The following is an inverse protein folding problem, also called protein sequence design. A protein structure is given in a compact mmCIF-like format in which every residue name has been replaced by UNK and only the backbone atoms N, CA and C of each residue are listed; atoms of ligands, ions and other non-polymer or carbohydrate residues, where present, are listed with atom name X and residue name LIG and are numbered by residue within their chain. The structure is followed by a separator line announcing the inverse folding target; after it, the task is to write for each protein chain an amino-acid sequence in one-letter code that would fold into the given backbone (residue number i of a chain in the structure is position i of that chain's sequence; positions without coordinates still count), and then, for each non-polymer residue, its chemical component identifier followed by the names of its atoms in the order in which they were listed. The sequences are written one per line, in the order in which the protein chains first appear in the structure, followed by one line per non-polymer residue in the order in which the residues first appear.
data_IF_009184255852
#
_entry.id   IF_009184255852
#
_cell.length_a   1.000
_cell.length_b   1.000
_cell.length_c   1.000
_cell.angle_alpha   90.00
_cell.angle_beta   90.00
_cell.angle_gamma   90.00
#
_symmetry.space_group_name_H-M   'P 1'
#
loop_
_entity.id
_entity.type
_entity.pdbx_description
1 polymer ?
#
# COMPACT_ATOMS: atom_id res chain seq x y z
N UNK A 1 54.85 -3.19 13.19
CA UNK A 1 54.37 -3.83 11.61
C UNK A 1 53.12 -4.43 12.12
N UNK A 2 52.65 -4.30 13.50
CA UNK A 2 51.05 -4.86 14.25
C UNK A 2 49.69 -4.26 13.84
N UNK A 3 50.32 -2.63 13.87
CA UNK A 3 49.22 -1.74 13.62
C UNK A 3 48.47 -1.46 12.58
N UNK A 4 49.00 -1.91 11.75
CA UNK A 4 49.06 -1.58 9.99
C UNK A 4 47.77 -3.06 9.65
N UNK A 5 48.03 -4.00 10.24
CA UNK A 5 47.30 -5.49 10.01
C UNK A 5 46.10 -5.22 10.57
N UNK A 6 45.65 -4.83 11.61
CA UNK A 6 44.69 -4.48 12.79
C UNK A 6 43.26 -3.14 11.71
N UNK A 7 44.03 -2.47 11.11
CA UNK A 7 43.50 -1.50 10.05
C UNK A 7 43.04 -2.13 8.78
N UNK A 8 43.79 -3.04 8.02
CA UNK A 8 43.19 -3.60 6.88
C UNK A 8 42.04 -4.55 7.88
N UNK A 9 42.30 -5.57 8.29
CA UNK A 9 41.29 -6.55 8.84
C UNK A 9 40.22 -5.78 9.30
N UNK A 10 40.07 -4.49 9.87
CA UNK A 10 39.18 -3.78 10.64
C UNK A 10 38.09 -3.27 9.08
N UNK A 11 38.97 -2.24 8.40
CA UNK A 11 38.02 -1.92 6.84
C UNK A 11 37.66 -2.61 5.75
N UNK A 12 38.21 -3.78 5.98
CA UNK A 12 37.52 -5.42 5.29
C UNK A 12 36.18 -5.58 5.82
N UNK A 13 35.73 -6.08 7.00
CA UNK A 13 34.73 -6.07 7.66
C UNK A 13 33.73 -5.32 7.43
N UNK A 14 34.40 -3.84 7.90
CA UNK A 14 33.19 -2.64 7.26
C UNK A 14 33.01 -2.52 5.91
N UNK A 15 33.58 -3.19 5.05
CA UNK A 15 33.37 -3.06 3.69
C UNK A 15 32.37 -4.06 2.95
N UNK A 16 33.46 -5.45 3.83
CA UNK A 16 32.32 -6.67 3.86
C UNK A 16 30.72 -6.34 4.58
N UNK A 17 30.95 -5.93 5.42
CA UNK A 17 29.46 -5.26 6.16
C UNK A 17 28.40 -4.77 5.27
N UNK A 18 29.34 -2.99 4.94
CA UNK A 18 28.46 -2.23 3.85
C UNK A 18 28.13 -2.81 2.62
N UNK A 19 28.50 -3.73 1.92
CA UNK A 19 28.66 -4.69 1.18
C UNK A 19 27.20 -5.11 0.92
N UNK A 20 27.31 -6.08 2.08
CA UNK A 20 26.48 -7.32 2.61
C UNK A 20 24.84 -6.04 2.82
N UNK A 21 24.69 -5.06 3.60
CA UNK A 21 23.75 -4.50 3.71
C UNK A 21 23.42 -3.65 2.88
N UNK A 22 23.79 -3.62 1.29
CA UNK A 22 23.42 -3.10 0.08
C UNK A 22 23.38 -4.08 -0.65
N UNK A 23 23.03 -5.55 -0.40
CA UNK A 23 22.04 -6.65 -1.56
C UNK A 23 21.00 -7.03 -0.56
N UNK A 24 19.91 -5.79 -1.44
CA UNK A 24 18.41 -5.90 -1.13
C UNK A 24 17.95 -7.14 -0.26
N UNK A 25 16.80 -6.56 0.03
CA UNK A 25 16.01 -7.24 0.34
C UNK A 25 15.16 -8.57 0.13
N UNK A 26 15.79 -9.56 0.40
CA UNK A 26 15.55 -11.36 -0.11
C UNK A 26 14.31 -11.30 0.26
N UNK A 27 13.47 -10.60 -1.06
CA UNK A 27 11.45 -10.94 -1.13
C UNK A 27 11.99 -12.40 -1.44
N UNK A 28 10.99 -13.16 -0.70
CA UNK A 28 10.59 -14.43 -0.92
C UNK A 28 9.85 -14.78 -2.47
N UNK A 29 10.00 -15.15 -3.42
CA UNK A 29 9.59 -15.43 -4.54
C UNK A 29 8.07 -16.63 -4.15
N UNK A 30 7.20 -16.36 -4.64
CA UNK A 30 6.02 -17.18 -5.04
C UNK A 30 6.30 -17.65 -6.32
N UNK A 31 6.50 -18.94 -6.89
CA UNK A 31 6.39 -19.00 -7.89
C UNK A 31 4.77 -19.41 -8.38
N UNK A 32 3.86 -18.64 -9.03
CA UNK A 32 2.89 -18.95 -9.20
C UNK A 32 2.86 -19.69 -10.78
N UNK A 33 1.95 -20.74 -10.94
CA UNK A 33 1.46 -21.27 -11.84
C UNK A 33 0.95 -20.17 -12.73
N UNK A 34 0.64 -19.85 -14.23
CA UNK A 34 0.29 -19.32 -14.93
C UNK A 34 -1.18 -19.67 -15.00
N UNK A 35 -2.47 -19.14 -14.46
CA UNK A 35 -3.91 -18.54 -14.05
C UNK A 35 -4.07 -18.62 -15.65
N UNK A 36 -5.34 -19.45 -16.19
CA UNK A 36 -5.97 -19.03 -17.45
C UNK A 36 -6.93 -18.02 -16.87
N UNK A 37 -6.79 -16.49 -17.48
CA UNK A 37 -7.38 -15.75 -17.17
C UNK A 37 -8.65 -15.34 -18.48
N UNK A 38 -9.60 -15.77 -17.59
CA UNK A 38 -11.27 -15.52 -18.81
C UNK A 38 -11.43 -13.74 -18.58
N UNK A 39 -11.63 -13.52 -19.93
CA UNK A 39 -11.79 -12.50 -20.03
C UNK A 39 -13.10 -11.70 -19.05
N UNK A 40 -13.31 -10.68 -18.17
CA UNK A 40 -14.60 -10.29 -17.39
C UNK A 40 -15.45 -9.84 -18.33
N UNK A 41 -16.67 -10.61 -18.43
CA UNK A 41 -17.87 -10.49 -19.21
C UNK A 41 -18.68 -9.31 -18.20
N UNK A 42 -18.26 -8.53 -16.92
CA UNK A 42 -18.95 -7.51 -16.39
C UNK A 42 -18.42 -6.96 -16.21
N UNK A 43 -17.29 -6.14 -16.49
CA UNK A 43 -16.46 -4.75 -16.43
C UNK A 43 -15.97 -4.03 -17.54
N UNK A 44 -15.79 -2.56 -18.21
CA UNK A 44 -15.49 -2.06 -19.12
C UNK A 44 -14.28 -1.69 -18.25
N UNK A 45 -12.93 -1.63 -18.86
CA UNK A 45 -12.24 -0.58 -18.44
C UNK A 45 -11.90 0.80 -19.41
N UNK A 46 -11.85 1.72 -18.51
CA UNK A 46 -11.21 2.92 -18.63
C UNK A 46 -10.17 3.85 -18.07
N UNK A 47 -9.14 4.35 -18.99
CA UNK A 47 -8.13 4.99 -18.55
C UNK A 47 -8.95 6.43 -17.65
N UNK A 48 -8.88 6.50 -16.83
CA UNK A 48 -9.48 7.97 -16.13
C UNK A 48 -8.76 9.23 -16.17
N UNK A 49 -7.09 8.78 -15.60
CA UNK A 49 -6.20 9.77 -15.76
C UNK A 49 -5.18 9.06 -15.50
N UNK A 50 -3.78 9.93 -16.36
CA UNK A 50 -3.43 11.22 -17.04
C UNK A 50 -4.35 11.08 -18.64
N UNK A 51 -4.97 11.79 -18.78
CA UNK A 51 -5.62 12.08 -20.34
C UNK A 51 -5.04 13.07 -21.23
N UNK A 52 -4.35 14.15 -20.76
CA UNK A 52 -3.85 15.15 -21.46
C UNK A 52 -2.39 14.44 -21.47
N UNK A 53 -1.55 15.82 -22.60
CA UNK A 53 -0.53 15.53 -22.74
C UNK A 53 0.77 16.59 -21.35
N UNK A 54 0.16 17.28 -20.86
CA UNK A 54 -0.02 18.10 -19.39
C UNK A 54 -0.08 17.47 -18.88
N UNK A 55 -1.46 16.66 -18.76
CA UNK A 55 -1.36 15.42 -16.88
C UNK A 55 -0.35 14.33 -17.35
N UNK A 56 0.13 13.90 -18.57
CA UNK A 56 1.07 13.04 -18.70
C UNK A 56 2.78 13.15 -18.02
N UNK A 57 2.95 14.88 -18.28
CA UNK A 57 4.35 15.34 -17.98
C UNK A 57 4.17 15.59 -16.28
N UNK A 58 3.08 15.51 -15.79
CA UNK A 58 2.70 15.34 -14.12
C UNK A 58 2.46 14.31 -13.59
N UNK A 59 2.44 13.09 -14.11
CA UNK A 59 1.61 12.02 -13.72
C UNK A 59 2.82 11.33 -13.33
N UNK A 60 3.43 10.90 -11.79
CA UNK A 60 4.24 9.88 -11.27
C UNK A 60 3.20 8.79 -10.84
N UNK A 61 4.25 7.57 -10.12
CA UNK A 61 3.61 6.22 -9.96
C UNK A 61 2.25 6.51 -9.11
N UNK A 62 1.44 5.88 -9.25
CA UNK A 62 -0.04 6.02 -9.02
C UNK A 62 -0.08 4.84 -7.58
N UNK A 63 0.49 5.68 -5.96
CA UNK A 63 0.14 4.63 -4.91
C UNK A 63 -1.06 4.82 -4.17
N UNK A 64 -2.15 5.38 -4.17
CA UNK A 64 -3.50 5.62 -3.97
C UNK A 64 -4.75 5.65 -4.68
N UNK A 65 -5.59 5.29 -4.42
CA UNK A 65 -7.10 5.43 -4.56
C UNK A 65 -7.68 5.29 -3.68
N UNK A 66 -9.34 6.35 -3.72
CA UNK A 66 -9.92 5.86 -2.63
C UNK A 66 -11.60 6.91 -3.50
N UNK A 67 -12.62 6.66 -2.88
CA UNK A 67 -13.72 7.26 -3.48
C UNK A 67 -14.78 8.03 -2.40
N UNK A 68 -15.21 9.07 -2.62
CA UNK A 68 -15.54 9.43 -1.64
C UNK A 68 -17.25 9.73 -1.57
N UNK A 69 -18.06 10.03 -0.31
CA UNK A 69 -19.94 9.60 -0.24
C UNK A 69 -20.44 10.40 -1.61
N UNK A 70 -19.54 11.16 -2.51
CA UNK A 70 -20.31 11.36 -3.83
C UNK A 70 -19.93 11.11 -4.69
N UNK A 71 -19.19 9.96 -4.34
CA UNK A 71 -18.56 9.06 -5.98
C UNK A 71 -17.05 9.83 -6.40
N UNK A 72 -16.63 10.93 -5.64
CA UNK A 72 -15.23 11.83 -6.16
C UNK A 72 -14.42 10.83 -6.17
N UNK A 73 -13.48 10.67 -7.13
CA UNK A 73 -12.36 9.59 -7.12
C UNK A 73 -11.03 10.47 -6.93
N UNK A 74 -10.43 10.20 -5.88
CA UNK A 74 -9.39 10.60 -5.23
C UNK A 74 -8.20 9.61 -5.63
N UNK A 75 -7.31 10.57 -6.18
CA UNK A 75 -5.98 9.74 -6.75
C UNK A 75 -4.35 10.32 -5.98
N UNK A 76 -3.94 9.51 -5.24
CA UNK A 76 -2.34 9.99 -4.91
C UNK A 76 -1.24 9.09 -5.65
N UNK A 77 -0.50 10.24 -5.82
CA UNK A 77 0.70 10.18 -7.27
C UNK A 77 1.69 10.71 -6.29
N UNK A 78 2.99 10.48 -7.09
CA UNK A 78 3.93 10.97 -6.83
C UNK A 78 4.91 11.87 -7.05
N UNK A 79 3.98 12.64 -8.35
CA UNK A 79 4.24 13.53 -8.97
C UNK A 79 5.81 12.97 -10.18
N UNK A 80 6.64 14.08 -9.85
CA UNK A 80 8.24 14.03 -9.89
C UNK A 80 8.78 13.38 -9.45
N UNK A 81 8.32 12.88 -8.06
CA UNK A 81 9.00 12.10 -7.15
C UNK A 81 8.87 10.34 -7.18
N UNK A 82 10.15 9.73 -6.04
CA UNK A 82 10.48 8.33 -6.40
C UNK A 82 9.88 7.83 -4.88
N UNK A 83 10.03 6.51 -5.02
CA UNK A 83 9.80 5.74 -4.03
C UNK A 83 10.42 6.25 -3.14
N UNK A 84 10.92 6.20 -1.48
CA UNK A 84 11.83 6.54 -0.55
C UNK A 84 12.92 8.23 -1.36
N UNK A 85 11.92 8.98 -2.04
CA UNK A 85 12.72 10.20 -2.17
C UNK A 85 12.49 10.67 -0.58
N UNK A 86 13.82 11.76 -0.83
CA UNK A 86 14.37 12.65 0.27
C UNK A 86 13.57 14.11 0.12
N UNK A 87 13.27 14.80 -0.82
CA UNK A 87 12.88 15.58 -0.87
C UNK A 87 11.13 15.90 -1.33
N UNK A 88 10.60 16.73 -0.66
CA UNK A 88 9.23 17.73 -0.96
C UNK A 88 9.08 17.76 -2.59
N UNK A 89 8.10 17.06 -2.51
CA UNK A 89 7.35 17.00 -3.94
C UNK A 89 6.87 18.56 -4.29
N UNK A 90 7.22 19.53 -5.08
CA UNK A 90 6.69 20.31 -5.34
C UNK A 90 4.87 20.70 -6.38
N UNK A 91 4.87 19.35 -6.99
CA UNK A 91 3.71 19.34 -7.52
C UNK A 91 2.72 19.02 -7.28
N UNK A 92 1.13 19.05 -7.49
CA UNK A 92 0.41 18.37 -6.89
C UNK A 92 0.38 17.08 -6.50
N UNK A 93 -0.16 16.20 -5.53
CA UNK A 93 0.09 15.03 -5.57
C UNK A 93 -1.47 14.54 -4.84
N UNK A 94 -2.36 14.91 -5.21
CA UNK A 94 -3.63 14.61 -4.98
C UNK A 94 -4.53 15.18 -5.88
N UNK A 95 -4.78 14.29 -6.87
CA UNK A 95 -6.20 14.66 -8.01
C UNK A 95 -7.33 14.06 -7.66
N UNK A 96 -8.13 15.39 -7.39
CA UNK A 96 -9.44 14.88 -7.54
C UNK A 96 -10.57 15.02 -9.19
N UNK A 97 -10.98 13.81 -9.24
CA UNK A 97 -11.79 13.42 -10.29
C UNK A 97 -13.05 13.59 -9.87
N UNK A 98 -14.22 14.35 -10.50
CA UNK A 98 -15.54 14.57 -10.45
C UNK A 98 -16.13 12.84 -10.98
N UNK A 99 -16.94 12.39 -9.82
CA UNK A 99 -17.83 11.47 -9.87
C UNK A 99 -18.47 10.68 -11.30
N UNK A 100 -19.11 11.65 -11.96
CA UNK A 100 -20.59 11.60 -12.64
C UNK A 100 -19.11 12.37 -14.07
N UNK A 101 -18.40 13.42 -14.30
CA UNK A 101 -17.70 13.16 -15.29
C UNK A 101 -16.40 12.99 -15.43
N UNK A 102 -16.07 12.71 -14.49
CA UNK A 102 -14.45 12.38 -14.88
C UNK A 102 -13.61 13.20 -14.71
N UNK A 103 -14.03 14.72 -14.81
CA UNK A 103 -13.11 15.51 -14.97
C UNK A 103 -11.91 15.93 -14.17
N UNK A 104 -11.11 16.32 -13.94
CA UNK A 104 -10.71 16.99 -12.75
C UNK A 104 -11.06 18.13 -11.99
N UNK A 105 -10.96 18.01 -11.11
CA UNK A 105 -12.15 18.84 -10.06
C UNK A 105 -11.06 19.83 -9.35
N UNK A 106 -10.16 19.37 -8.54
CA UNK A 106 -9.28 19.63 -7.94
C UNK A 106 -7.93 18.91 -7.75
N UNK A 107 -6.61 19.63 -7.66
CA UNK A 107 -5.41 18.76 -7.72
C UNK A 107 -4.76 20.12 -6.68
N UNK A 108 -4.08 19.22 -5.40
CA UNK A 108 -3.33 19.66 -4.10
C UNK A 108 -1.76 19.17 -3.97
N UNK A 109 -1.42 19.34 -2.46
CA UNK A 109 -1.02 18.52 -1.85
C UNK A 109 0.47 19.00 -2.47
N UNK A 110 0.80 20.38 -2.89
CA UNK A 110 2.19 20.34 -3.11
C UNK A 110 3.16 20.90 -1.93
N UNK A 111 4.11 20.31 -2.03
CA UNK A 111 5.27 20.92 -0.99
C UNK A 111 4.83 19.82 0.40
N UNK A 112 3.53 19.02 0.31
CA UNK A 112 3.31 18.43 1.73
C UNK A 112 3.97 16.88 1.81
N UNK A 113 4.14 16.41 0.72
CA UNK A 113 4.77 14.93 0.53
C UNK A 113 6.24 14.86 0.03
N UNK A 114 6.95 13.23 0.83
CA UNK A 114 8.03 12.73 -0.16
C UNK A 114 8.04 12.27 -1.05
N UNK A 115 7.36 11.13 -0.35
CA UNK A 115 7.06 9.63 -0.75
C UNK A 115 5.48 9.17 -0.48
N UNK A 116 4.56 9.81 -1.26
CA UNK A 116 3.29 9.34 -1.33
C UNK A 116 2.94 7.62 -1.10
N UNK A 117 1.91 7.22 -0.64
CA UNK A 117 1.50 5.34 -0.61
C UNK A 117 -0.22 5.26 -0.72
N UNK A 118 -0.48 5.45 0.85
CA UNK A 118 -1.47 5.02 0.90
C UNK A 118 -2.70 6.52 1.46
N UNK A 119 -3.77 5.94 0.84
CA UNK A 119 -5.09 6.46 0.56
C UNK A 119 -6.57 6.14 0.64
N UNK A 120 -7.20 6.74 1.92
CA UNK A 120 -8.27 6.11 2.31
C UNK A 120 -8.98 7.11 2.62
N UNK A 121 -10.54 7.14 2.67
CA UNK A 121 -11.67 8.13 2.64
C UNK A 121 -12.27 7.91 3.95
N UNK A 122 -12.19 8.18 4.92
CA UNK A 122 -13.16 7.92 6.11
C UNK A 122 -15.07 8.27 5.05
N UNK A 123 -15.73 7.73 6.37
CA UNK A 123 -17.44 8.16 6.49
C UNK A 123 -17.84 9.28 6.93
N UNK A 124 -16.63 10.45 7.07
CA UNK A 124 -17.11 11.53 6.99
C UNK A 124 -16.23 12.72 5.54
N UNK A 125 -16.20 11.78 4.96
CA UNK A 125 -15.45 12.36 3.46
C UNK A 125 -14.10 12.97 4.31
N UNK A 126 -13.63 12.52 5.29
CA UNK A 126 -11.94 13.11 5.77
C UNK A 126 -11.08 12.11 4.99
N UNK A 127 -9.99 12.71 4.40
CA UNK A 127 -8.97 12.41 3.28
C UNK A 127 -7.62 11.75 4.53
N UNK A 128 -7.14 10.62 4.33
CA UNK A 128 -6.17 9.91 5.25
C UNK A 128 -5.06 9.79 3.91
N UNK A 129 -4.17 9.90 4.26
CA UNK A 129 -2.47 9.58 3.42
C UNK A 129 -1.35 9.25 4.40
N UNK A 130 -0.65 8.40 3.81
CA UNK A 130 0.42 7.55 4.13
C UNK A 130 1.45 8.18 3.82
N UNK A 131 2.52 8.55 3.99
CA UNK A 131 4.17 9.07 3.66
C UNK A 131 5.16 8.09 4.32
N UNK A 132 5.49 7.07 3.13
CA UNK A 132 6.94 6.22 3.71
C UNK A 132 7.88 7.24 3.89
N UNK A 133 8.17 7.98 3.44
CA UNK A 133 9.89 8.77 3.75
C UNK A 133 9.36 9.48 4.90
N UNK A 134 8.34 10.06 4.97
CA UNK A 134 8.19 10.95 6.81
C UNK A 134 7.67 10.48 7.64
N UNK A 135 7.09 8.97 7.36
CA UNK A 135 6.79 8.08 8.26
C UNK A 135 6.00 8.32 9.28
N UNK A 136 4.70 9.20 8.07
CA UNK A 136 3.40 9.83 8.87
C UNK A 136 2.72 9.73 8.39
N UNK A 137 1.39 9.25 9.15
CA UNK A 137 -0.12 9.14 8.48
C UNK A 137 -0.47 10.68 8.67
N UNK A 138 -1.17 11.31 7.48
CA UNK A 138 -2.18 12.53 7.54
C UNK A 138 -3.71 12.36 7.99
N UNK A 139 -4.18 13.15 8.09
CA UNK A 139 -5.66 13.28 8.33
C UNK A 139 -5.96 14.75 7.71
N UNK A 140 -6.57 14.30 6.48
CA UNK A 140 -7.03 16.09 6.38
C UNK A 140 -8.64 16.37 5.94
N UNK A 141 -8.95 17.13 6.32
CA UNK A 141 -10.46 17.11 6.45
C UNK A 141 -10.91 17.63 4.80
N UNK A 142 -12.26 17.34 4.50
CA UNK A 142 -13.07 17.05 2.73
C UNK A 142 -12.34 18.06 1.94
N UNK A 143 -12.47 19.14 2.42
CA UNK A 143 -11.85 20.63 1.85
C UNK A 143 -10.17 20.32 1.61
N UNK A 144 -9.71 19.82 2.02
CA UNK A 144 -8.09 18.84 1.74
C UNK A 144 -7.14 19.80 3.04
N UNK A 145 -7.99 20.52 3.88
CA UNK A 145 -7.10 21.12 5.15
C UNK A 145 -6.49 20.01 6.08
N UNK A 146 -5.24 20.35 6.47
CA UNK A 146 -4.60 19.33 7.68
C UNK A 146 -5.39 19.52 8.88
N UNK A 147 -6.19 17.99 9.66
CA UNK A 147 -6.44 18.45 10.81
C UNK A 147 -5.53 17.58 11.78
N UNK A 148 -4.87 16.93 11.39
CA UNK A 148 -3.78 15.71 12.18
C UNK A 148 -2.99 15.17 12.16
N UNK A 149 -1.89 15.08 12.35
CA UNK A 149 -1.07 14.35 11.91
C UNK A 149 -0.45 13.00 13.05
N UNK A 150 -0.09 11.93 12.53
CA UNK A 150 -0.01 10.87 13.41
C UNK A 150 1.75 10.22 12.76
N UNK A 151 2.41 10.22 14.00
CA UNK A 151 3.92 8.90 13.76
C UNK A 151 4.70 10.45 14.27
N UNK A 152 5.50 9.54 15.89
CA UNK A 152 6.79 10.43 15.90
C UNK A 152 7.90 10.66 15.23
N UNK A 153 8.92 11.47 14.70
CA UNK A 153 10.16 11.69 14.24
C UNK A 153 10.92 10.48 14.34
N UNK A 154 11.75 10.12 13.76
CA UNK A 154 13.04 8.68 13.87
C UNK A 154 14.05 9.95 14.63
N UNK A 155 14.13 8.86 15.84
CA UNK A 155 15.60 9.09 16.41
C UNK A 155 17.04 9.17 15.03
N UNK A 156 18.14 9.72 15.82
CA UNK A 156 19.30 10.03 15.03
C UNK A 156 19.74 8.01 14.74
N UNK A 157 20.19 7.59 13.62
CA UNK A 157 20.72 5.91 13.36
C UNK A 157 19.47 5.18 13.54
N UNK A 158 17.82 5.41 13.85
CA UNK A 158 16.76 4.46 13.90
C UNK A 158 16.29 3.79 12.49
N UNK A 159 16.78 4.38 11.23
CA UNK A 159 16.43 3.87 10.00
C UNK A 159 17.58 3.01 9.70
N UNK A 160 18.78 2.95 10.47
CA UNK A 160 19.75 2.12 10.02
C UNK A 160 19.34 1.00 11.22
N UNK A 161 18.84 0.74 12.15
CA UNK A 161 18.74 -0.18 12.97
C UNK A 161 17.59 -0.74 12.83
N UNK A 162 16.83 -0.28 12.39
CA UNK A 162 15.65 -0.80 11.14
C UNK A 162 16.19 -1.89 10.05
N UNK A 163 16.63 -1.36 8.78
CA UNK A 163 17.34 -2.06 8.29
C UNK A 163 18.28 -2.92 8.42
N UNK A 164 19.13 -2.97 9.57
CA UNK A 164 19.61 -4.39 10.44
C UNK A 164 18.96 -5.08 10.69
N UNK A 165 17.28 -4.70 11.30
CA UNK A 165 16.77 -5.65 12.05
C UNK A 165 15.85 -6.54 11.11
N UNK A 166 15.68 -5.65 9.88
CA UNK A 166 15.25 -6.73 8.22
C UNK A 166 16.19 -7.25 8.15
N UNK A 167 17.69 -7.84 8.18
CA UNK A 167 18.64 -8.66 8.08
C UNK A 167 18.68 -9.39 9.49
N UNK A 168 18.58 -8.81 10.20
CA UNK A 168 18.54 -10.00 11.71
C UNK A 168 17.79 -9.67 12.57
N UNK A 169 16.39 -10.56 12.29
CA UNK A 169 15.34 -10.23 12.92
C UNK A 169 14.89 -10.14 14.49
N UNK A 170 15.76 -10.28 15.17
CA UNK A 170 16.28 -10.25 16.42
C UNK A 170 17.18 -8.62 16.75
N UNK A 171 17.66 -7.89 15.89
CA UNK A 171 18.36 -7.09 16.21
C UNK A 171 17.47 -6.35 16.99
N UNK A 172 17.93 -5.21 18.07
CA UNK A 172 17.04 -4.50 18.98
C UNK A 172 16.84 -3.16 18.53
N UNK A 173 15.86 -2.77 18.45
CA UNK A 173 15.33 -1.51 17.57
C UNK A 173 14.45 -0.94 18.42
N UNK A 174 14.97 0.28 19.41
CA UNK A 174 14.32 1.26 20.44
C UNK A 174 13.26 1.98 19.76
N UNK A 175 11.96 1.97 19.35
CA UNK A 175 10.95 2.89 18.97
C UNK A 175 9.66 2.55 19.83
N UNK A 176 9.28 3.70 19.85
CA UNK A 176 8.13 3.94 20.74
C UNK A 176 6.72 3.09 19.89
N UNK A 177 5.68 2.93 20.31
CA UNK A 177 4.36 2.70 19.47
C UNK A 177 4.03 3.81 18.64
N UNK A 178 4.07 4.56 19.02
CA UNK A 178 3.80 5.83 17.92
C UNK A 178 4.58 6.80 16.82
N UNK A 179 5.76 5.86 16.78
CA UNK A 179 6.82 6.02 15.67
C UNK A 179 6.56 5.21 14.65
N UNK A 180 6.21 5.35 13.40
CA UNK A 180 5.67 4.42 12.11
C UNK A 180 6.78 4.07 11.96
N UNK A 181 7.25 3.30 10.83
CA UNK A 181 8.52 2.84 10.13
C UNK A 181 8.21 2.34 8.78
N UNK A 182 8.19 3.11 7.97
CA UNK A 182 7.04 3.56 6.35
C UNK A 182 5.91 3.10 6.64
N UNK A 183 4.96 3.59 7.05
CA UNK A 183 3.76 2.90 6.88
C UNK A 183 3.09 2.79 5.34
N UNK A 184 2.44 2.08 5.50
CA UNK A 184 2.04 1.50 3.74
C UNK A 184 0.17 2.05 3.27
N UNK A 185 -0.24 2.09 4.70
CA UNK A 185 -1.67 2.44 4.33
C UNK A 185 -2.57 1.87 5.35
N UNK A 186 -4.04 2.89 5.60
CA UNK A 186 -5.07 2.91 6.80
C UNK A 186 -6.26 2.56 6.06
N UNK A 187 -6.87 1.65 7.39
CA UNK A 187 -8.37 1.96 7.16
C UNK A 187 -8.93 2.32 7.96
N UNK A 188 -9.89 3.51 8.33
CA UNK A 188 -10.57 3.91 9.55
C UNK A 188 -12.32 3.15 9.66
N UNK A 189 -12.22 3.00 10.98
CA UNK A 189 -13.82 2.43 11.49
C UNK A 189 -14.88 3.49 11.77
N UNK A 190 -15.90 3.05 11.97
CA UNK A 190 -16.84 4.11 11.85
C UNK A 190 -16.84 4.63 13.30
N UNK A 191 -16.57 4.63 14.36
CA UNK A 191 -16.43 4.68 15.54
C UNK A 191 -14.96 6.15 15.64
N UNK A 192 -14.28 6.03 14.37
CA UNK A 192 -13.33 6.86 13.99
C UNK A 192 -11.91 6.45 14.54
N UNK A 193 -11.88 5.29 15.07
CA UNK A 193 -10.73 3.86 15.16
C UNK A 193 -10.03 4.10 13.74
N UNK A 194 -8.93 3.45 13.74
CA UNK A 194 -8.22 3.35 12.52
C UNK A 194 -7.18 1.77 12.94
N UNK A 195 -6.31 1.58 11.93
CA UNK A 195 -5.30 0.53 11.82
C UNK A 195 -4.63 1.23 10.81
N UNK A 196 -3.49 1.28 10.91
CA UNK A 196 -2.42 1.22 10.29
C UNK A 196 -1.33 0.43 9.76
N UNK A 197 -1.40 -0.13 8.65
CA UNK A 197 -0.28 -1.42 7.91
C UNK A 197 1.12 -0.56 8.00
N UNK A 198 1.86 -0.83 9.16
CA UNK A 198 3.29 0.24 9.10
C UNK A 198 4.72 -1.38 8.91
N UNK A 199 4.55 -1.47 7.46
CA UNK A 199 4.69 -2.99 6.66
C UNK A 199 6.49 -2.66 6.44
N UNK A 200 6.92 -1.83 5.55
CA UNK A 200 8.16 -1.68 5.14
C UNK A 200 9.36 -2.06 5.64
N UNK A 201 9.15 -1.43 6.63
CA UNK A 201 10.87 -1.09 7.87
C UNK A 201 9.92 -1.95 9.27
N UNK A 202 8.76 -1.93 9.57
CA UNK A 202 8.02 -2.46 11.14
C UNK A 202 7.58 -3.77 11.05
N UNK A 203 7.01 -4.37 9.79
CA UNK A 203 5.86 -5.64 9.74
C UNK A 203 4.51 -5.18 11.16
N UNK A 204 4.50 -4.33 10.96
CA UNK A 204 3.29 -3.97 12.25
C UNK A 204 2.11 -3.68 11.37
N UNK A 205 0.71 -4.05 11.89
CA UNK A 205 -0.14 -3.48 12.05
C UNK A 205 -0.81 -3.04 13.67
N UNK A 206 -1.12 -1.77 13.76
CA UNK A 206 -1.28 -1.14 14.49
C UNK A 206 -2.40 -0.62 14.77
N UNK A 207 -3.79 -0.72 15.89
CA UNK A 207 -4.98 0.05 16.10
C UNK A 207 -4.72 0.73 17.23
N UNK A 208 -5.37 2.40 16.45
CA UNK A 208 -5.35 3.54 17.48
C UNK A 208 -6.73 3.95 17.70
N UNK A 209 -7.12 4.69 18.58
CA UNK A 209 -8.56 5.15 18.81
C UNK A 209 -9.02 6.55 17.88
N UNK A 210 -10.11 7.33 18.22
CA UNK A 210 -10.19 8.44 17.32
C UNK A 210 -9.49 9.70 17.65
N UNK A 211 -8.61 9.11 18.85
CA UNK A 211 -7.82 10.44 19.86
C UNK A 211 -6.39 9.71 19.18
N UNK A 212 -6.00 9.03 18.57
CA UNK A 212 -4.36 8.60 18.18
C UNK A 212 -3.88 7.54 19.11
N UNK A 213 -4.36 6.94 20.63
CA UNK A 213 -4.23 6.62 21.27
C UNK A 213 -4.17 5.05 21.35
N UNK A 214 -3.20 4.43 21.20
CA UNK A 214 -2.81 3.13 20.47
C UNK A 214 -3.65 1.92 21.74
N UNK A 215 -4.34 1.20 21.05
CA UNK A 215 -5.23 0.01 21.46
C UNK A 215 -4.34 -1.38 21.55
N UNK A 216 -3.87 -1.51 20.66
CA UNK A 216 -3.31 -2.69 20.07
C UNK A 216 -2.25 -2.90 19.21
N UNK A 217 -1.42 -3.51 18.96
CA UNK A 217 -0.50 -4.02 17.95
C UNK A 217 0.11 -5.00 17.74
N UNK A 218 -0.01 -5.85 16.51
CA UNK A 218 1.07 -7.08 16.04
C UNK A 218 2.00 -6.55 15.13
N UNK A 219 3.64 -7.22 15.58
CA UNK A 219 4.53 -6.76 14.90
C UNK A 219 5.66 -7.90 14.58
N UNK A 220 5.28 -8.96 14.69
CA UNK A 220 6.11 -9.83 14.45
C UNK A 220 6.63 -10.34 12.75
N UNK A 221 7.92 -10.62 12.56
CA UNK A 221 8.30 -11.16 11.22
C UNK A 221 7.47 -13.00 11.18
N UNK A 222 6.74 -13.25 10.53
CA UNK A 222 6.76 -14.54 10.05
C UNK A 222 5.35 -15.05 8.96
N UNK A 223 5.23 -16.20 9.39
CA UNK A 223 4.26 -16.61 8.45
C UNK A 223 2.97 -17.18 9.09
N UNK A 224 3.56 -17.64 10.77
CA UNK A 224 2.01 -17.85 11.46
C UNK A 224 1.30 -17.33 11.77
N UNK A 225 -0.44 -17.35 12.17
CA UNK A 225 -1.20 -16.17 12.63
C UNK A 225 -0.82 -15.31 13.26
N UNK A 226 -1.19 -14.30 12.40
CA UNK A 226 -0.94 -12.91 12.97
C UNK A 226 0.62 -12.65 13.24
N UNK A 227 1.54 -13.22 12.59
CA UNK A 227 2.83 -12.66 12.24
C UNK A 227 2.82 -11.89 10.09
N UNK A 228 3.68 -11.10 10.02
CA UNK A 228 3.77 -10.64 9.18
C UNK A 228 5.05 -10.80 8.13
N UNK A 229 4.85 -10.76 6.71
CA UNK A 229 6.16 -10.37 6.19
C UNK A 229 5.56 -9.04 5.21
N UNK A 230 5.70 -7.88 5.68
CA UNK A 230 5.30 -6.95 4.99
C UNK A 230 3.87 -6.63 4.45
N UNK A 231 2.96 -6.92 5.71
CA UNK A 231 1.82 -6.11 5.63
C UNK A 231 1.63 -4.93 4.73
N UNK A 232 0.78 -4.88 3.72
CA UNK A 232 0.33 -3.32 3.06
C UNK A 232 -0.52 -2.77 2.73
N UNK A 233 -1.50 -3.26 1.70
CA UNK A 233 -2.63 -2.78 1.79
C UNK A 233 -3.51 -3.65 2.92
N UNK A 234 -4.33 -2.74 3.82
CA UNK A 234 -6.00 -2.80 4.79
C UNK A 234 -6.73 -2.36 4.66
N UNK A 235 -7.72 -2.70 4.92
CA UNK A 235 -9.50 -2.53 4.82
C UNK A 235 -10.09 -2.92 6.14
N UNK A 236 -11.56 -2.36 6.30
CA UNK A 236 -12.05 -3.01 7.09
C UNK A 236 -13.85 -3.02 6.82
N UNK A 237 -14.55 -3.89 7.61
CA UNK A 237 -15.96 -4.01 7.01
C UNK A 237 -16.61 -3.49 8.05
N UNK A 238 -17.82 -3.25 7.88
CA UNK A 238 -18.92 -2.76 8.63
C UNK A 238 -19.40 -3.32 10.02
N UNK A 239 -18.71 -4.68 10.53
CA UNK A 239 -18.85 -5.58 10.80
C UNK A 239 -17.50 -5.43 12.08
N UNK A 240 -16.47 -4.90 11.59
CA UNK A 240 -14.73 -4.28 12.17
C UNK A 240 -14.63 -5.48 12.14
N UNK A 241 -14.38 -6.36 10.99
CA UNK A 241 -13.19 -7.48 10.61
C UNK A 241 -12.33 -6.73 9.73
N UNK A 242 -11.14 -7.00 9.70
CA UNK A 242 -10.08 -6.14 9.29
C UNK A 242 -9.39 -7.29 8.26
N UNK A 243 -9.19 -6.32 7.07
CA UNK A 243 -8.39 -7.29 5.99
C UNK A 243 -6.97 -6.81 5.75
N UNK A 244 -5.88 -7.87 5.80
CA UNK A 244 -4.46 -6.97 5.63
C UNK A 244 -3.69 -7.80 4.42
N UNK A 245 -3.50 -7.32 3.64
CA UNK A 245 -2.76 -7.59 2.56
C UNK A 245 -1.09 -8.14 2.81
N UNK A 246 -1.04 -9.25 3.35
CA UNK A 246 0.38 -9.70 3.59
C UNK A 246 1.01 -10.00 2.53
N UNK A 247 1.81 -9.05 2.07
CA UNK A 247 2.11 -9.11 0.51
C UNK A 247 3.58 -9.94 0.25
N UNK A 248 4.05 -10.12 1.32
CA UNK A 248 5.50 -11.30 0.79
C UNK A 248 5.11 -12.39 1.56
N UNK A 249 4.02 -12.92 1.89
CA UNK A 249 3.73 -14.03 2.51
C UNK A 249 2.29 -14.34 1.53
N UNK A 250 2.10 -13.67 0.72
CA UNK A 250 1.39 -13.94 -0.55
C UNK A 250 0.05 -14.46 -0.21
N UNK A 251 -0.87 -13.77 1.06
CA UNK A 251 -2.13 -14.14 1.55
C UNK A 251 -3.15 -12.65 2.13
N UNK A 252 -4.04 -12.97 2.18
CA UNK A 252 -4.65 -11.99 3.06
C UNK A 252 -4.81 -12.74 4.27
N UNK A 253 -4.75 -11.94 5.81
CA UNK A 253 -5.03 -12.37 7.09
C UNK A 253 -6.37 -11.17 7.39
N UNK A 254 -7.20 -11.84 8.59
CA UNK A 254 -8.41 -11.43 8.65
C UNK A 254 -8.18 -11.23 9.81
N UNK A 255 -8.71 -10.54 10.86
CA UNK A 255 -8.86 -10.30 12.51
C UNK A 255 -10.04 -9.60 12.89
N UNK A 256 -10.76 -9.69 14.14
CA UNK A 256 -11.36 -8.93 14.39
C UNK A 256 -11.02 -7.22 14.79
N UNK A 257 -12.17 -6.52 15.20
CA UNK A 257 -11.94 -5.05 15.91
C UNK A 257 -11.08 -5.16 17.17
N UNK A 258 -11.00 -6.66 18.04
CA UNK A 258 -9.71 -6.11 19.06
C UNK A 258 -8.47 -6.61 18.90
N UNK A 259 -8.24 -7.04 17.37
CA UNK A 259 -6.97 -7.76 16.79
C UNK A 259 -6.52 -9.02 17.21
N UNK A 260 -7.94 -10.27 17.20
CA UNK A 260 -7.80 -11.20 17.12
C UNK A 260 -8.01 -12.09 16.08
N UNK A 261 -7.06 -12.93 15.85
CA UNK A 261 -6.71 -13.25 14.68
C UNK A 261 -7.86 -14.22 14.66
N UNK A 262 -8.74 -14.45 12.84
CA UNK A 262 -9.74 -14.98 12.46
C UNK A 262 -9.67 -16.09 11.41
N UNK A 263 -9.23 -15.47 10.40
CA UNK A 263 -8.55 -16.25 9.25
C UNK A 263 -7.39 -15.91 8.25
N UNK A 264 -6.94 -16.58 7.21
CA UNK A 264 -6.54 -16.55 6.46
C UNK A 264 -6.50 -16.72 4.85
N UNK A 265 -6.29 -16.22 4.55
CA UNK A 265 -6.75 -16.86 2.91
C UNK A 265 -5.09 -16.90 1.92
N UNK A 266 -4.29 -18.05 1.76
CA UNK A 266 -3.26 -18.02 1.38
C UNK A 266 -3.78 -18.75 0.00
N UNK A 267 -4.49 -18.86 -1.04
CA UNK A 267 -4.97 -19.14 -1.85
C UNK A 267 -3.88 -18.89 -3.14
N UNK A 268 -3.04 -19.78 -3.78
CA UNK A 268 -2.28 -19.42 -4.70
C UNK A 268 -2.76 -18.77 -5.95
N UNK A 269 -4.28 -18.51 -6.03
CA UNK A 269 -4.45 -17.56 -7.23
C UNK A 269 -4.79 -15.92 -6.52
N UNK A 270 -4.38 -15.27 -5.46
CA UNK A 270 -4.53 -14.33 -4.74
C UNK A 270 -2.98 -13.38 -5.00
N UNK A 271 -2.03 -14.19 -5.57
CA UNK A 271 -0.99 -13.91 -5.93
C UNK A 271 -0.05 -12.94 -4.72
N UNK A 272 0.29 -11.83 -4.95
CA UNK A 272 0.58 -11.16 -3.88
C UNK A 272 -0.06 -10.21 -3.62
N UNK A 273 -0.96 -9.54 -3.02
CA UNK A 273 -1.56 -8.45 -2.48
C UNK A 273 -1.15 -7.02 -2.23
N UNK A 274 -1.12 -6.25 -3.17
CA UNK A 274 -0.53 -5.03 -2.64
C UNK A 274 -2.21 -4.29 -2.25
N UNK A 275 -3.16 -4.15 -2.88
CA UNK A 275 -4.10 -3.19 -2.18
C UNK A 275 -4.99 -4.21 -2.13
N UNK A 276 -6.10 -4.06 -0.89
CA UNK A 276 -7.08 -4.69 -0.47
C UNK A 276 -8.27 -3.58 -0.06
N UNK A 277 -9.34 -3.98 -0.46
CA UNK A 277 -10.64 -3.25 -0.14
C UNK A 277 -12.10 -4.03 -0.06
N UNK A 278 -12.97 -3.52 0.75
CA UNK A 278 -14.07 -4.23 1.26
C UNK A 278 -15.64 -3.28 0.31
N UNK A 279 -15.85 -3.45 -0.81
CA UNK A 279 -17.13 -3.42 -1.18
C UNK A 279 -18.52 -3.34 -0.42
N UNK A 280 -18.80 -2.22 -0.99
CA UNK A 280 -20.39 -2.01 -0.41
C UNK A 280 -21.15 -3.35 -0.06
N UNK A 281 -21.17 -4.06 -1.11
CA UNK A 281 -21.78 -5.56 -1.92
C UNK A 281 -21.20 -6.23 -0.78
N UNK A 282 -20.70 -6.39 0.11
CA UNK A 282 -19.34 -7.02 0.96
C UNK A 282 -18.84 -8.46 0.53
N UNK A 283 -18.20 -7.64 -0.33
CA UNK A 283 -17.15 -8.46 -1.19
C UNK A 283 -15.83 -8.39 -0.74
N UNK A 284 -14.95 -8.54 -1.45
CA UNK A 284 -13.37 -8.73 -1.11
C UNK A 284 -12.66 -8.42 -2.28
N UNK A 285 -12.03 -7.19 -2.92
CA UNK A 285 -11.69 -6.26 -3.83
C UNK A 285 -10.17 -6.25 -3.21
N UNK A 286 -8.91 -7.31 -4.71
CA UNK A 286 -7.73 -7.54 -4.19
C UNK A 286 -6.94 -6.88 -5.68
N UNK A 287 -5.75 -6.42 -5.51
CA UNK A 287 -4.91 -6.00 -6.50
C UNK A 287 -3.34 -6.97 -6.69
N UNK A 288 -3.12 -8.13 -7.53
CA UNK A 288 -1.93 -8.86 -7.32
C UNK A 288 -1.22 -7.58 -8.50
N UNK A 289 -0.08 -7.19 -7.94
CA UNK A 289 0.67 -6.20 -8.10
C UNK A 289 1.73 -7.19 -9.03
N UNK A 290 1.95 -8.54 -8.79
CA UNK A 290 2.37 -9.73 -9.41
C UNK A 290 3.74 -9.72 -9.16
N UNK A 291 4.97 -10.40 -9.86
CA UNK A 291 5.87 -11.02 -8.83
C UNK A 291 7.32 -10.19 -9.98
N UNK A 292 6.64 -8.63 -10.67
CA UNK A 292 6.99 -7.31 -11.79
C UNK A 292 8.69 -6.94 -11.05
N UNK A 293 8.58 -7.11 -9.84
CA UNK A 293 9.97 -5.98 -8.55
C UNK A 293 10.87 -6.80 -9.07
N UNK A 294 10.71 -7.66 -8.91
CA UNK A 294 11.91 -9.12 -9.35
C UNK A 294 12.83 -9.58 -10.41
N UNK A 295 12.04 -8.77 -11.67
CA UNK A 295 12.50 -8.92 -13.09
C UNK A 295 12.57 -10.22 -13.27
N UNK A 296 11.07 -11.04 -13.16
CA UNK A 296 10.69 -12.15 -13.51
C UNK A 296 9.67 -12.03 -14.63
N UNK A 297 10.31 -11.58 -15.67
CA UNK A 297 8.99 -10.85 -17.10
C UNK A 297 8.37 -12.13 -17.43
N UNK A 298 8.33 -13.02 -17.18
CA UNK A 298 7.89 -14.36 -18.19
C UNK A 298 6.21 -14.80 -17.31
N UNK A 299 6.36 -13.95 -16.29
CA UNK A 299 5.37 -14.92 -15.26
C UNK A 299 5.03 -13.53 -14.23
N UNK A 300 4.71 -12.52 -14.79
CA UNK A 300 3.81 -11.42 -14.40
C UNK A 300 2.32 -11.69 -14.25
N UNK A 301 1.86 -11.47 -13.05
CA UNK A 301 0.37 -11.45 -13.12
C UNK A 301 -0.24 -10.02 -12.80
N UNK A 302 -0.36 -9.19 -12.57
CA UNK A 302 -1.57 -7.77 -12.21
C UNK A 302 -2.96 -8.22 -12.72
N UNK A 303 -3.13 -8.94 -11.39
CA UNK A 303 -4.94 -8.71 -11.48
C UNK A 303 -5.70 -8.53 -10.88
N UNK A 304 -6.87 -7.83 -10.72
CA UNK A 304 -8.24 -7.78 -10.04
C UNK A 304 -8.81 -9.00 -9.39
N UNK A 305 -8.52 -9.27 -8.13
CA UNK A 305 -9.29 -10.30 -7.35
C UNK A 305 -10.62 -10.11 -6.80
N UNK A 306 -11.86 -10.18 -7.11
CA UNK A 306 -12.84 -10.54 -6.33
C UNK A 306 -13.22 -11.74 -5.35
N UNK A 307 -13.38 -11.56 -4.38
CA UNK A 307 -13.44 -12.76 -2.96
C UNK A 307 -14.40 -12.54 -2.24
N UNK A 308 -15.64 -13.31 -1.91
CA UNK A 308 -16.33 -13.69 -0.62
C UNK A 308 -15.18 -13.37 0.37
N UNK A 309 -16.62 -13.04 1.50
CA UNK A 309 -16.09 -13.21 2.83
C UNK A 309 -15.46 -14.27 3.76
N UNK A 310 -15.08 -15.76 2.84
CA UNK A 310 -15.11 -16.76 3.33
C UNK A 310 -13.20 -17.23 2.39
N UNK A 311 -12.90 -15.78 1.31
CA UNK A 311 -11.83 -15.44 1.04
C UNK A 311 -11.95 -16.75 -0.34
N UNK A 312 -13.27 -17.50 -0.97
CA UNK A 312 -13.04 -18.10 -2.18
C UNK A 312 -13.49 -16.55 -3.50
N UNK A 313 -12.56 -17.35 -4.32
CA UNK A 313 -12.78 -16.35 -6.13
C UNK A 313 -13.48 -16.16 -6.32
N UNK A 314 -14.29 -15.54 -6.30
CA UNK A 314 -15.78 -15.21 -7.25
C UNK A 314 -15.18 -15.19 -8.91
N UNK A 315 -14.17 -13.88 -8.72
CA UNK A 315 -13.90 -13.11 -9.87
C UNK A 315 -12.71 -13.39 -9.88
N UNK A 316 -11.91 -12.85 -11.18
CA UNK A 316 -10.41 -13.09 -11.88
C UNK A 316 -10.42 -12.45 -12.95
N UNK A 317 -10.05 -10.69 -13.51
CA UNK A 317 -9.19 -10.37 -14.45
C UNK A 317 -8.44 -9.69 -14.70
N UNK A 318 -7.85 -9.11 -15.51
CA UNK A 318 -6.45 -8.13 -16.00
C UNK A 318 -5.45 -8.70 -16.06
N UNK A 319 -4.26 -8.47 -17.19
CA UNK A 319 -3.09 -9.08 -17.44
C UNK A 319 -1.90 -8.17 -17.11
N UNK A 320 -1.02 -8.48 -17.44
CA UNK A 320 0.11 -7.56 -17.13
C UNK A 320 0.10 -7.04 -18.74
N UNK A 321 0.73 -5.49 -19.14
CA UNK A 321 0.24 -4.76 -19.96
C UNK A 321 -0.24 -3.04 -19.42
N UNK A 322 0.20 -2.56 -21.21
CA UNK A 322 -0.41 -0.61 -20.67
C UNK A 322 -1.09 -0.43 -21.24
N UNK A 323 -2.03 -1.33 -22.39
CA UNK A 323 -3.20 -1.02 -23.04
C UNK A 323 -4.47 -0.98 -21.72
N UNK A 324 -5.49 -0.30 -22.31
CA UNK A 324 -6.96 -0.27 -21.47
C UNK A 324 -7.42 -1.55 -21.05
N UNK A 325 -7.66 -1.74 -19.66
CA UNK A 325 -7.66 -3.33 -18.45
C UNK A 325 -6.42 -3.79 -18.57
N UNK A 326 -5.54 -3.70 -18.87
CA UNK A 326 -3.89 -3.84 -18.92
C UNK A 326 -3.58 -3.60 -17.53
N UNK A 327 -2.81 -4.31 -16.94
CA UNK A 327 -2.49 -3.20 -15.52
C UNK A 327 -0.82 -3.58 -15.51
N UNK A 328 -0.05 -2.60 -14.82
CA UNK A 328 1.51 -3.01 -14.55
C UNK A 328 1.88 -2.36 -13.00
N UNK A 329 1.87 -3.39 -12.07
CA UNK A 329 1.82 -3.31 -10.76
C UNK A 329 0.89 -2.10 -10.17
N UNK A 330 -0.68 -2.86 -10.09
CA UNK A 330 -1.79 -2.31 -9.75
C UNK A 330 -1.42 -2.50 -8.36
N UNK A 331 -1.13 -1.28 -7.19
CA UNK A 331 -1.09 -0.96 -6.23
C UNK A 331 -2.17 -0.49 -4.96
N UNK A 332 -2.76 -0.20 -5.60
CA UNK A 332 -4.13 0.26 -4.38
C UNK A 332 -5.61 0.14 -5.41
N UNK A 333 -6.84 0.36 -4.72
CA UNK A 333 -7.77 -0.55 -5.00
C UNK A 333 -9.27 0.23 -4.68
N UNK A 334 -9.90 0.91 -5.22
CA UNK A 334 -11.23 1.41 -4.21
C UNK A 334 -12.43 0.96 -5.28
N UNK A 335 -13.11 0.67 -4.08
CA UNK A 335 -14.87 0.25 -4.64
C UNK A 335 -15.48 1.27 -4.92
N UNK A 336 -16.85 1.86 -5.95
CA UNK A 336 -18.10 2.53 -5.49
C UNK A 336 -19.23 1.70 -5.21
N UNK A 337 -19.74 2.47 -4.51
CA UNK A 337 -21.68 1.90 -4.33
C UNK A 337 -22.41 0.66 -5.42
N UNK A 338 -21.55 1.37 -6.67
CA UNK A 338 -22.17 1.26 -7.71
C UNK A 338 -21.22 -0.45 -8.30
N UNK A 339 -20.36 -0.93 -7.60
CA UNK A 339 -19.30 -1.54 -7.52
C UNK A 339 -18.38 -1.12 -8.48
N UNK A 340 -18.58 0.10 -9.30
CA UNK A 340 -16.92 0.06 -10.16
C UNK A 340 -15.97 0.13 -9.56
N UNK A 341 -14.48 -0.19 -10.01
CA UNK A 341 -13.72 -0.44 -9.29
C UNK A 341 -12.79 0.20 -9.81
N UNK A 342 -12.38 1.06 -9.02
CA UNK A 342 -10.91 2.41 -9.19
C UNK A 342 -9.22 1.67 -8.74
N UNK A 343 -8.27 1.60 -9.81
CA UNK A 343 -7.17 0.53 -9.61
C UNK A 343 -6.28 1.38 -9.70
N UNK A 344 -5.54 2.12 -8.99
CA UNK A 344 -3.88 2.65 -9.03
C UNK A 344 -2.55 2.01 -9.24
N UNK A 345 -1.94 2.15 -10.55
CA UNK A 345 -0.94 1.85 -10.87
C UNK A 345 0.26 2.12 -10.75
N UNK A 346 1.18 1.87 -10.10
CA UNK A 346 2.54 2.39 -10.14
C UNK A 346 3.60 2.32 -11.30
N UNK A 347 3.62 1.86 -12.36
CA UNK A 347 4.47 1.58 -13.63
C UNK A 347 3.58 2.34 -14.82
N UNK A 348 2.24 2.28 -14.90
CA UNK A 348 1.72 3.06 -16.44
C UNK A 348 1.52 4.17 -15.60
N UNK A 349 1.66 4.74 -14.35
CA UNK A 349 1.81 6.12 -13.36
C UNK A 349 0.13 6.45 -13.99
N UNK A 350 -0.42 6.25 -13.33
CA UNK A 350 -2.30 6.26 -13.98
C UNK A 350 -3.19 5.72 -13.04
N UNK A 351 -4.39 6.52 -13.12
CA UNK A 351 -5.75 5.62 -12.55
C UNK A 351 -6.77 5.08 -13.88
N UNK A 352 -7.03 3.74 -13.59
CA UNK A 352 -8.23 3.50 -14.51
C UNK A 352 -9.55 2.81 -13.47
N UNK A 353 -11.01 3.14 -14.11
CA UNK A 353 -11.88 2.65 -13.77
C UNK A 353 -12.26 1.16 -14.10
N UNK A 354 -12.97 0.13 -13.93
CA UNK A 354 -13.48 -0.75 -14.66
C UNK A 354 -14.68 -0.98 -14.46
N UNK A 355 -15.42 -0.39 -15.06
CA UNK A 355 -17.15 -0.33 -15.04
C UNK A 355 -17.92 -1.58 -14.83
N UNK A 356 -18.85 -1.48 -13.63
CA UNK A 356 -19.94 -2.86 -13.69
C UNK A 356 -20.84 -2.04 -14.75
N UNK A 357 -21.18 -3.44 -15.59
CA UNK A 357 -21.71 -3.50 -16.67
C UNK A 357 -22.98 -3.78 -16.10
#
# INVERSE_FOLDING_TARGET
MSKLKVFLATSLVISGLIIWLRQGDSEVIYKKKPVEISEPETYTPEILWPKTLVDKNTAGEASGVAVNSKGDIYYFHRASGEYSGNNYIEEPTIVVLDGKTKKVKQMWGEGLFKSPHGLEIDSKDNIWVTDVSLNKLYKFDKEGKLIKTFGEDYRVGMEWSLRIRNKLPNFPVFMNEYTFARPTDVTVMDDGSFVVSDGYRNRRIAKFDKDGELEWQKNKLGSKPGEFNLPHGITSDSDGKIYVADRNNARIQVFDKNGRYVDRWDNPEIGRPYGVEVGSDGKIYVVDGGDSLNGAKDKLTSQIIILDKQGTVLERFGTWGSKEGELKIPHDIAVDVKGNIYVAELENKRIQEFKKE
#
